data_IF_333941636402
#
_entry.id   IF_333941636402
#
_cell.length_a   1.000
_cell.length_b   1.000
_cell.length_c   1.000
_cell.angle_alpha   90.00
_cell.angle_beta   90.00
_cell.angle_gamma   90.00
#
_symmetry.space_group_name_H-M   'P 1'
#
loop_
_entity.id
_entity.type
_entity.pdbx_description
1 polymer ?
#
# COMPACT_ATOMS: atom_id res chain seq x y z
N UNK A 1 11.00 -1.99 -2.06
CA UNK A 1 10.53 -1.86 -1.21
C UNK A 1 9.12 -0.53 -1.10
N UNK A 2 8.48 -1.07 0.21
CA UNK A 2 7.21 0.61 0.33
C UNK A 2 8.08 1.04 1.56
N UNK A 3 8.06 2.88 1.78
CA UNK A 3 8.24 3.41 2.72
C UNK A 3 7.18 3.08 3.83
N UNK A 4 7.89 3.11 5.31
CA UNK A 4 7.39 2.72 6.34
C UNK A 4 5.65 3.40 6.63
N UNK A 5 5.30 4.50 6.09
CA UNK A 5 4.35 5.47 6.07
C UNK A 5 2.91 5.03 5.35
N UNK A 6 3.70 4.60 4.08
CA UNK A 6 2.81 3.79 3.01
C UNK A 6 2.01 1.55 3.26
N UNK A 7 3.47 1.12 4.28
CA UNK A 7 3.63 -0.26 4.36
C UNK A 7 2.06 0.03 5.64
N UNK A 8 2.22 0.59 6.60
CA UNK A 8 1.25 1.02 7.85
C UNK A 8 -0.25 1.12 7.37
N UNK A 9 -0.53 1.92 5.87
CA UNK A 9 -1.60 2.25 5.53
C UNK A 9 -2.08 1.61 5.15
N UNK A 10 -1.39 0.33 4.14
CA UNK A 10 -1.84 -1.16 3.48
C UNK A 10 -2.12 -2.41 4.53
N UNK A 11 -1.23 -2.22 5.55
CA UNK A 11 -1.52 -3.03 6.83
C UNK A 11 -2.66 -3.02 7.71
N UNK A 12 -2.94 -1.16 7.72
CA UNK A 12 -4.35 -1.50 8.06
C UNK A 12 -5.46 -2.00 7.18
N UNK A 13 -5.61 -1.45 5.94
CA UNK A 13 -6.41 -1.54 4.96
C UNK A 13 -6.72 -3.01 4.74
N UNK A 14 -5.86 -3.70 4.78
CA UNK A 14 -5.78 -5.68 4.38
C UNK A 14 -6.07 -5.91 5.16
N UNK A 15 -5.05 -5.94 6.23
CA UNK A 15 -4.85 -7.01 7.32
C UNK A 15 -5.90 -6.94 8.83
N UNK A 16 -5.88 -5.16 8.85
CA UNK A 16 -6.99 -4.79 9.66
C UNK A 16 -8.09 -4.99 9.32
N UNK A 17 -8.21 -4.53 8.39
CA UNK A 17 -9.70 -4.90 7.55
C UNK A 17 -10.39 -3.21 7.50
N UNK A 18 -9.79 -2.18 8.10
CA UNK A 18 -10.01 -0.55 8.33
C UNK A 18 -10.27 0.06 6.71
N UNK A 19 -11.82 0.57 6.48
CA UNK A 19 -11.97 1.17 5.59
C UNK A 19 -10.86 3.34 5.83
N UNK A 20 -11.03 2.85 4.34
CA UNK A 20 -9.71 4.53 4.27
C UNK A 20 -10.48 5.23 5.03
N UNK A 21 -12.05 5.99 5.47
CA UNK A 21 -12.33 6.49 6.70
C UNK A 21 -11.40 6.48 7.88
N UNK A 22 -11.80 4.93 7.94
CA UNK A 22 -11.66 4.69 9.61
C UNK A 22 -9.76 5.03 9.92
N UNK A 23 -8.93 4.66 8.68
CA UNK A 23 -7.67 4.35 8.73
C UNK A 23 -7.41 6.12 8.50
N UNK A 24 -8.12 7.04 7.93
CA UNK A 24 -7.94 8.75 8.52
C UNK A 24 -8.53 9.61 9.76
N UNK A 25 -9.20 8.66 10.29
CA UNK A 25 -9.60 8.99 11.88
C UNK A 25 -8.31 8.65 12.45
N UNK A 26 -8.01 6.96 12.57
CA UNK A 26 -6.87 6.61 13.68
C UNK A 26 -5.96 7.42 13.66
N UNK A 27 -5.37 7.71 12.25
CA UNK A 27 -3.49 8.53 11.98
C UNK A 27 -3.83 9.53 11.68
N UNK A 28 -5.18 10.37 11.54
CA UNK A 28 -5.36 11.92 12.06
C UNK A 28 -5.09 12.60 10.20
N UNK A 29 -4.63 11.77 9.21
CA UNK A 29 -4.43 12.09 8.13
C UNK A 29 -5.73 12.82 6.83
N UNK A 30 -5.55 13.70 6.43
CA UNK A 30 -6.94 13.21 5.32
C UNK A 30 -7.10 12.00 4.58
N UNK A 31 -8.54 11.85 4.49
CA UNK A 31 -8.67 10.99 3.35
C UNK A 31 -8.28 10.78 2.36
N UNK A 32 -7.79 12.29 1.99
CA UNK A 32 -7.55 12.40 0.36
C UNK A 32 -6.36 11.67 0.70
N UNK A 33 -5.26 11.90 1.68
CA UNK A 33 -3.80 11.29 1.41
C UNK A 33 -3.98 10.38 2.05
N UNK A 34 -5.01 9.24 2.70
CA UNK A 34 -4.58 8.03 2.81
C UNK A 34 -4.98 7.22 1.50
N UNK A 35 -6.40 7.69 0.77
CA UNK A 35 -6.23 6.97 -0.71
C UNK A 35 -5.13 7.69 -1.65
N UNK A 36 -4.60 8.50 -1.45
CA UNK A 36 -2.96 8.69 -2.20
C UNK A 36 -2.41 7.43 -2.22
N UNK A 37 -1.73 7.47 -0.69
CA UNK A 37 -0.77 6.77 0.06
C UNK A 37 -1.21 5.60 -0.70
N UNK A 38 -2.26 4.32 -0.48
CA UNK A 38 -2.61 3.28 -0.73
C UNK A 38 -2.33 3.19 -1.96
N UNK A 39 -2.79 4.07 -2.68
CA UNK A 39 -3.14 3.85 -4.28
C UNK A 39 -1.30 3.74 -4.93
N UNK A 40 -0.31 4.51 -4.46
CA UNK A 40 1.11 4.61 -4.25
C UNK A 40 1.35 3.10 -3.99
N UNK A 41 1.12 2.92 -2.88
CA UNK A 41 2.03 1.74 -1.99
C UNK A 41 1.78 0.22 -3.07
N UNK A 42 0.41 0.36 -3.16
CA UNK A 42 0.17 -0.18 -4.53
C UNK A 42 0.79 -0.53 -5.94
N UNK A 43 1.22 0.80 -6.30
CA UNK A 43 2.07 1.02 -7.79
C UNK A 43 3.14 0.39 -7.36
N UNK A 44 3.62 0.43 -6.75
CA UNK A 44 5.25 0.04 -5.84
C UNK A 44 4.68 -1.64 -5.55
N UNK A 45 4.03 -2.05 -5.19
CA UNK A 45 3.94 -3.56 -4.65
C UNK A 45 3.99 -4.51 -6.15
N UNK A 46 3.04 -3.76 -7.14
CA UNK A 46 2.77 -4.20 -8.45
C UNK A 46 4.12 -4.02 -8.93
N UNK A 47 4.80 -3.25 -8.97
CA UNK A 47 6.15 -3.17 -9.81
C UNK A 47 7.69 -4.38 -9.37
N UNK A 48 7.40 -4.25 -8.04
CA UNK A 48 8.43 -5.46 -7.09
C UNK A 48 7.84 -6.77 -7.61
N UNK A 49 6.47 -6.93 -7.61
CA UNK A 49 5.93 -8.30 -8.03
C UNK A 49 5.87 -8.57 -9.22
N UNK A 50 6.22 -7.82 -10.73
CA UNK A 50 6.53 -7.81 -11.80
C UNK A 50 7.90 -8.09 -11.96
N UNK A 51 8.88 -7.41 -11.02
CA UNK A 51 10.26 -7.59 -11.16
C UNK A 51 10.81 -9.08 -10.81
N UNK A 52 10.17 -9.26 -9.74
CA UNK A 52 10.02 -10.91 -9.37
C UNK A 52 9.53 -11.82 -10.41
N UNK A 53 8.19 -11.63 -10.46
CA UNK A 53 8.01 -12.37 -12.25
C UNK A 53 8.93 -12.52 -13.34
N UNK A 54 9.50 -11.73 -13.10
CA UNK A 54 10.12 -11.76 -14.47
C UNK A 54 11.66 -12.68 -14.56
N UNK A 55 12.25 -12.79 -13.26
CA UNK A 55 13.38 -13.73 -13.07
C UNK A 55 13.09 -14.82 -12.89
N UNK A 56 11.96 -15.72 -12.68
CA UNK A 56 11.54 -16.81 -13.15
C UNK A 56 11.20 -17.50 -14.45
N UNK A 57 11.36 -16.53 -15.48
CA UNK A 57 11.10 -16.28 -16.93
C UNK A 57 12.03 -16.70 -17.68
N UNK A 58 13.20 -16.42 -17.04
CA UNK A 58 14.84 -16.05 -18.04
C UNK A 58 15.52 -17.58 -18.19
N UNK A 59 14.33 -18.88 -18.29
CA UNK A 59 15.43 -20.31 -18.17
C UNK A 59 14.83 -20.50 -19.84
#
# INVERSE_FOLDING_TARGET
ELPEEQLQLVQMAFFLGHSHSQIADETGLPLGTVKSRIRLAFGRLRHVLEQDAQVDTDF
#
